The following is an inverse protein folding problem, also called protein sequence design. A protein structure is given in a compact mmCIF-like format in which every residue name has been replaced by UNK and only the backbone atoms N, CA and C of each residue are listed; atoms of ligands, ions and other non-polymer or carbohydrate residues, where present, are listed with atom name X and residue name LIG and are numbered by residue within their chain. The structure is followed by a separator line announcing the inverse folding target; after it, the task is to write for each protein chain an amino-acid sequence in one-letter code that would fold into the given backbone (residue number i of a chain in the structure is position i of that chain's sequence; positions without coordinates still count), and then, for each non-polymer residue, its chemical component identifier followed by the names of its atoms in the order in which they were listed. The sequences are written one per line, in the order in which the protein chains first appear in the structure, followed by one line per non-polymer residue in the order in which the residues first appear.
data_IF_678651845566
#
_entry.id   IF_678651845566
#
_cell.length_a   1.000
_cell.length_b   1.000
_cell.length_c   1.000
_cell.angle_alpha   90.00
_cell.angle_beta   90.00
_cell.angle_gamma   90.00
#
_symmetry.space_group_name_H-M   'P 1'
#
loop_
_entity.id
_entity.type
_entity.pdbx_description
1 polymer ?
#
# COMPACT_ATOMS: atom_id res chain seq x y z
N UNK A 1 23.58 -8.56 -18.41
CA UNK A 1 23.19 -9.51 -17.62
C UNK A 1 22.46 -10.42 -17.27
N UNK A 2 22.06 -10.88 -18.87
CA UNK A 2 20.66 -12.09 -18.38
C UNK A 2 22.75 -13.30 -18.98
N UNK A 3 23.51 -13.14 -19.79
CA UNK A 3 24.71 -13.56 -20.37
C UNK A 3 25.79 -13.46 -19.13
N UNK A 4 26.06 -12.64 -18.96
CA UNK A 4 27.15 -12.23 -17.43
C UNK A 4 26.95 -13.29 -15.93
N UNK A 5 25.54 -13.25 -16.45
CA UNK A 5 24.94 -14.29 -14.46
C UNK A 5 24.70 -15.48 -15.03
N UNK A 6 24.76 -15.91 -16.38
CA UNK A 6 23.93 -16.99 -16.53
C UNK A 6 22.98 -17.58 -16.74
N UNK A 7 21.77 -16.46 -16.56
CA UNK A 7 20.29 -16.72 -16.06
C UNK A 7 19.58 -17.41 -17.12
N UNK A 8 18.85 -18.69 -16.71
CA UNK A 8 18.22 -19.81 -17.55
C UNK A 8 16.43 -19.46 -17.41
N UNK A 9 16.64 -18.36 -16.47
CA UNK A 9 14.86 -18.09 -16.35
C UNK A 9 14.91 -16.51 -16.17
N UNK A 10 13.65 -15.80 -16.94
CA UNK A 10 13.58 -14.53 -15.62
C UNK A 10 11.93 -14.94 -15.69
N UNK A 11 11.55 -14.67 -14.41
CA UNK A 11 10.16 -14.64 -13.62
C UNK A 11 9.85 -13.36 -13.13
N UNK A 12 8.33 -13.35 -13.45
CA UNK A 12 7.93 -11.61 -13.00
C UNK A 12 6.68 -12.04 -12.40
N UNK A 13 5.65 -11.49 -11.16
CA UNK A 13 4.85 -11.73 -10.81
C UNK A 13 3.56 -10.95 -11.58
N UNK A 14 2.24 -11.38 -10.93
CA UNK A 14 1.01 -10.46 -11.40
C UNK A 14 0.66 -9.80 -10.68
N UNK A 15 1.64 -9.23 -9.78
CA UNK A 15 1.19 -8.23 -8.80
C UNK A 15 2.24 -7.50 -8.76
N UNK A 16 3.00 -6.35 -9.09
CA UNK A 16 3.29 -5.19 -8.80
C UNK A 16 2.76 -3.67 -8.51
N UNK A 17 3.75 -2.91 -8.39
CA UNK A 17 2.96 -1.45 -8.11
C UNK A 17 2.76 -0.84 -9.88
N UNK A 18 3.81 -1.11 -10.50
CA UNK A 18 3.79 -0.40 -12.20
C UNK A 18 3.44 -1.58 -13.30
N UNK A 19 2.17 -2.12 -13.12
CA UNK A 19 2.18 -3.21 -13.92
C UNK A 19 2.16 -2.53 -15.67
N UNK A 20 1.67 -1.31 -15.74
CA UNK A 20 1.66 -0.58 -16.78
C UNK A 20 2.78 0.05 -17.45
N UNK A 21 2.88 -0.59 -18.59
CA UNK A 21 4.03 0.15 -19.35
C UNK A 21 3.48 1.97 -19.70
N UNK A 22 4.31 2.63 -19.40
CA UNK A 22 3.65 3.87 -20.22
C UNK A 22 3.27 4.17 -21.34
N UNK A 23 2.66 5.02 -22.04
CA UNK A 23 3.11 5.10 -23.65
C UNK A 23 4.33 5.33 -23.93
N UNK A 24 4.56 4.59 -25.00
CA UNK A 24 5.92 5.20 -25.27
C UNK A 24 7.32 4.38 -24.50
N UNK A 25 7.17 3.65 -23.57
CA UNK A 25 7.74 2.92 -22.85
C UNK A 25 7.98 1.16 -23.59
N UNK A 26 9.09 0.72 -23.35
CA UNK A 26 9.61 -0.17 -24.13
C UNK A 26 9.40 -1.43 -22.70
N UNK A 27 8.90 -2.56 -23.88
CA UNK A 27 8.51 -3.66 -22.46
C UNK A 27 10.36 -3.94 -22.16
N UNK A 28 10.52 -3.76 -20.62
CA UNK A 28 11.82 -4.34 -20.02
C UNK A 28 11.65 -6.07 -20.08
N UNK A 29 11.03 -6.86 -20.14
CA UNK A 29 10.87 -8.48 -20.72
C UNK A 29 10.87 -8.06 -21.82
N UNK A 30 11.13 -7.75 -23.01
CA UNK A 30 10.89 -8.05 -24.15
C UNK A 30 12.36 -8.90 -24.71
N UNK A 31 13.22 -9.04 -24.20
CA UNK A 31 14.32 -9.95 -24.64
C UNK A 31 14.81 -10.98 -24.10
N UNK A 32 14.00 -11.12 -22.60
CA UNK A 32 13.63 -12.41 -21.94
C UNK A 32 12.58 -13.48 -22.87
N UNK A 33 11.04 -12.51 -22.93
CA UNK A 33 10.27 -13.04 -24.14
C UNK A 33 10.84 -13.70 -25.31
N UNK A 34 11.88 -13.05 -25.93
CA UNK A 34 12.32 -13.35 -27.31
C UNK A 34 12.98 -14.38 -27.08
N UNK A 35 13.97 -14.83 -26.19
CA UNK A 35 14.80 -15.92 -25.69
C UNK A 35 13.71 -17.14 -25.28
N UNK A 36 12.47 -16.71 -24.88
CA UNK A 36 11.97 -17.79 -24.69
C UNK A 36 11.67 -18.37 -22.89
N UNK A 37 12.91 -17.80 -22.46
CA UNK A 37 13.16 -17.73 -20.69
C UNK A 37 12.11 -16.92 -19.75
N UNK A 38 11.26 -16.07 -20.62
CA UNK A 38 10.44 -15.54 -19.27
C UNK A 38 9.31 -15.96 -19.51
N UNK A 39 8.86 -15.93 -17.77
CA UNK A 39 7.70 -16.70 -17.22
C UNK A 39 7.15 -15.77 -16.53
N UNK A 40 5.72 -15.90 -16.52
CA UNK A 40 4.76 -15.07 -15.28
C UNK A 40 4.33 -15.97 -14.53
N UNK A 41 4.40 -15.24 -12.75
CA UNK A 41 4.00 -16.23 -11.92
C UNK A 41 2.94 -15.64 -11.52
N UNK A 42 1.68 -16.59 -11.21
CA UNK A 42 0.46 -15.77 -10.21
C UNK A 42 0.91 -15.53 -9.36
N UNK A 43 0.78 -14.37 -8.63
CA UNK A 43 1.01 -13.58 -7.22
C UNK A 43 -0.24 -14.22 -6.38
N UNK A 44 0.08 -14.74 -5.46
CA UNK A 44 -1.17 -15.73 -4.03
C UNK A 44 -1.66 -14.36 -3.83
N UNK A 45 -1.39 -13.32 -3.61
CA UNK A 45 -1.85 -12.11 -2.84
C UNK A 45 -1.43 -10.78 -3.55
N UNK A 46 -2.74 -10.14 -3.66
CA UNK A 46 -2.72 -8.62 -4.45
C UNK A 46 -2.41 -7.83 -3.61
N UNK A 47 -1.84 -8.30 -2.62
CA UNK A 47 -0.87 -7.14 -1.37
C UNK A 47 0.38 -6.07 -2.15
N UNK A 48 0.40 -4.65 -2.80
CA UNK A 48 1.39 -3.52 -3.24
C UNK A 48 1.72 -3.08 -1.99
N UNK A 49 2.84 -2.44 -1.92
CA UNK A 49 3.61 -1.19 -1.20
C UNK A 49 2.69 0.03 -1.49
N UNK A 50 2.13 0.45 -2.30
CA UNK A 50 0.77 1.10 -2.01
C UNK A 50 -0.23 1.24 -1.38
N UNK A 51 -0.91 -0.49 -1.45
CA UNK A 51 -1.91 -0.30 -0.58
C UNK A 51 -1.49 -0.77 0.74
N UNK A 52 -0.45 -0.97 1.60
CA UNK A 52 0.39 -0.45 2.45
C UNK A 52 0.06 0.80 3.60
N UNK A 53 0.72 1.39 2.03
CA UNK A 53 0.61 3.11 2.75
C UNK A 53 -0.37 3.23 2.64
N UNK A 54 -1.37 3.13 1.59
CA UNK A 54 -2.47 3.49 1.76
C UNK A 54 -4.04 3.48 3.17
N UNK A 55 -3.52 2.00 3.87
CA UNK A 55 -4.00 1.02 5.09
C UNK A 55 -3.54 2.00 5.85
N UNK A 56 -1.83 2.61 5.91
CA UNK A 56 -1.65 3.65 7.52
C UNK A 56 -2.31 4.48 7.05
N UNK A 57 -2.36 5.00 6.10
CA UNK A 57 -2.93 6.61 6.24
C UNK A 57 -4.24 6.58 6.07
N UNK A 58 -5.18 5.87 6.11
CA UNK A 58 -6.74 5.48 6.49
C UNK A 58 -6.92 5.30 7.63
N UNK A 59 -5.92 4.13 8.77
CA UNK A 59 -5.65 4.00 9.69
C UNK A 59 -5.40 5.56 11.04
N UNK A 60 -4.48 6.53 10.33
CA UNK A 60 -4.10 7.85 11.00
C UNK A 60 -5.18 8.81 10.79
N UNK A 61 -5.85 8.69 9.96
CA UNK A 61 -6.83 9.46 9.66
C UNK A 61 -8.03 9.56 10.56
N UNK A 62 -8.08 8.18 10.62
CA UNK A 62 -9.45 7.63 11.30
C UNK A 62 -9.30 7.67 13.11
N UNK A 63 -7.98 7.76 13.31
CA UNK A 63 -6.96 8.09 14.83
C UNK A 63 -7.47 9.07 15.03
N UNK A 64 -7.26 10.41 14.18
CA UNK A 64 -6.99 11.37 14.37
C UNK A 64 -8.79 12.01 14.65
N UNK A 65 -9.56 11.29 13.58
CA UNK A 65 -10.90 12.02 13.61
C UNK A 65 -11.54 11.90 14.66
N UNK A 66 -11.19 10.40 15.67
CA UNK A 66 -11.66 9.82 16.61
C UNK A 66 -11.15 11.14 18.10
N UNK A 67 -9.72 11.50 18.00
CA UNK A 67 -9.44 11.72 19.34
C UNK A 67 -10.10 13.44 18.86
N UNK A 68 -10.12 13.94 17.87
CA UNK A 68 -10.72 15.00 18.11
C UNK A 68 -11.72 15.58 18.69
N UNK A 69 -12.44 14.52 18.03
CA UNK A 69 -14.21 13.90 18.84
C UNK A 69 -14.10 13.93 19.97
N UNK A 70 -13.21 12.96 20.68
CA UNK A 70 -13.17 12.75 21.89
C UNK A 70 -12.48 14.32 23.09
N UNK A 71 -11.83 14.72 22.22
CA UNK A 71 -11.30 16.38 22.88
C UNK A 71 -12.54 17.26 23.03
N UNK A 72 -13.53 17.54 21.72
CA UNK A 72 -14.26 18.13 21.55
C UNK A 72 -15.34 17.63 22.96
N UNK A 73 -15.77 16.24 23.18
CA UNK A 73 -16.55 16.07 23.85
C UNK A 73 -16.33 16.34 25.56
N UNK A 74 -15.21 15.95 25.58
CA UNK A 74 -14.18 16.12 26.86
C UNK A 74 -14.27 17.90 27.02
N UNK A 75 -13.91 18.87 26.51
CA UNK A 75 -14.14 20.50 26.55
C UNK A 75 -15.67 20.86 26.97
N UNK A 76 -16.33 20.01 26.03
CA UNK A 76 -18.29 20.69 26.51
C UNK A 76 -18.55 19.81 27.45
N UNK A 77 -18.09 18.92 28.60
CA UNK A 77 -17.95 17.94 29.33
C UNK A 77 -17.65 18.82 30.35
N UNK A 78 -16.67 19.79 30.41
CA UNK A 78 -16.16 20.43 31.67
C UNK A 78 -16.63 21.77 31.63
N UNK A 79 -16.98 22.13 30.46
CA UNK A 79 -17.54 23.88 30.49
C UNK A 79 -18.90 23.69 31.62
N UNK A 80 -19.44 22.28 31.19
CA UNK A 80 -20.84 22.21 31.80
C UNK A 80 -20.95 21.39 32.96
N UNK A 81 -20.09 20.97 33.51
CA UNK A 81 -19.74 20.14 34.96
C UNK A 81 -19.60 21.51 36.16
N UNK A 82 -20.81 21.47 36.82
CA UNK A 82 -21.43 21.69 37.71
C UNK A 82 -20.88 20.66 38.76
N UNK A 83 -20.78 21.41 40.17
CA UNK A 83 -20.16 20.88 41.33
C UNK A 83 -21.28 20.42 41.83
N UNK A 84 -21.14 18.54 42.45
CA UNK A 84 -22.59 17.84 42.64
C UNK A 84 -22.12 18.06 43.91
N UNK A 85 -22.83 18.24 45.05
CA UNK A 85 -22.03 17.33 46.25
C UNK A 85 -22.92 16.22 46.27
N UNK A 86 -21.91 14.88 47.08
CA UNK A 86 -22.60 13.97 47.19
C UNK A 86 -23.36 13.53 48.65
N UNK A 87 -24.59 12.66 48.70
CA UNK A 87 -25.15 13.07 49.95
C UNK A 87 -24.42 11.99 50.95
#
# INVERSE_FOLDING_TARGET
MITTFNISIVVHGTVAESNSLLPGETDPYAFPKSMGIFRLLESPKSLTTSSVSQRIVANHEAYVKRNVKKAQSEMKYYEEKTYVAGE
#
